data_IF_682413523833
#
_entry.id   IF_682413523833
#
_cell.length_a   1.000
_cell.length_b   1.000
_cell.length_c   1.000
_cell.angle_alpha   90.00
_cell.angle_beta   90.00
_cell.angle_gamma   90.00
#
_symmetry.space_group_name_H-M   'P 1'
#
loop_
_entity.id
_entity.type
_entity.pdbx_description
1 polymer ?
#
# COMPACT_ATOMS: atom_id res chain seq x y z
N UNK A 1 -21.44 -18.18 25.94
CA UNK A 1 -21.55 -16.65 25.03
C UNK A 1 -21.79 -16.52 24.17
N UNK A 2 -22.12 -16.49 23.23
CA UNK A 2 -21.95 -16.55 21.88
C UNK A 2 -21.93 -14.90 21.27
N UNK A 3 -20.32 -14.75 20.70
CA UNK A 3 -20.47 -13.46 20.03
C UNK A 3 -20.83 -13.40 19.09
N UNK A 4 -22.12 -12.18 19.22
CA UNK A 4 -22.86 -12.11 17.92
C UNK A 4 -21.82 -11.14 17.32
N UNK A 5 -20.99 -11.71 16.30
CA UNK A 5 -19.95 -11.00 15.78
C UNK A 5 -20.63 -10.48 14.56
N UNK A 6 -20.98 -9.23 13.99
CA UNK A 6 -21.92 -8.53 12.85
C UNK A 6 -21.38 -9.18 11.67
N UNK A 7 -22.73 -9.97 11.60
CA UNK A 7 -22.75 -10.78 10.08
C UNK A 7 -22.20 -10.60 9.05
N UNK A 8 -21.49 -10.96 8.14
CA UNK A 8 -21.12 -10.56 6.43
C UNK A 8 -22.72 -9.85 6.12
N UNK A 9 -22.73 -9.09 5.48
CA UNK A 9 -23.83 -8.01 4.93
C UNK A 9 -24.73 -9.28 3.85
N UNK A 10 -25.92 -8.49 4.08
CA UNK A 10 -27.00 -10.22 3.04
C UNK A 10 -27.29 -9.30 2.05
N UNK A 11 -27.11 -7.75 1.80
CA UNK A 11 -26.52 -6.82 0.58
C UNK A 11 -25.96 -7.08 0.18
N UNK A 12 -24.38 -7.34 0.12
CA UNK A 12 -23.27 -7.70 -0.55
C UNK A 12 -23.22 -9.36 -0.91
N UNK A 13 -23.92 -10.18 -0.25
CA UNK A 13 -23.94 -11.53 -1.02
C UNK A 13 -24.88 -11.14 -2.13
N UNK A 14 -26.23 -10.52 -2.12
CA UNK A 14 -26.96 -10.22 -3.30
C UNK A 14 -26.41 -9.67 -3.91
N UNK A 15 -25.85 -8.68 -4.12
CA UNK A 15 -24.74 -8.10 -4.82
C UNK A 15 -24.29 -8.86 -5.85
N UNK A 16 -23.08 -9.58 -4.98
CA UNK A 16 -22.66 -10.98 -5.81
C UNK A 16 -23.24 -11.94 -6.76
N UNK A 17 -24.15 -12.11 -6.10
CA UNK A 17 -25.35 -13.20 -6.76
C UNK A 17 -25.78 -12.79 -7.82
N UNK A 18 -26.40 -11.18 -7.81
CA UNK A 18 -26.71 -10.28 -9.02
C UNK A 18 -25.59 -9.87 -10.46
N UNK A 19 -24.41 -10.24 -9.86
CA UNK A 19 -23.30 -9.74 -10.98
C UNK A 19 -23.18 -11.06 -11.54
N UNK A 20 -23.68 -12.86 -11.22
CA UNK A 20 -23.15 -13.47 -11.53
C UNK A 20 -23.44 -13.30 -13.62
N UNK A 21 -24.76 -12.48 -13.63
CA UNK A 21 -25.44 -12.50 -15.08
C UNK A 21 -24.27 -11.19 -16.00
N UNK A 22 -23.12 -11.00 -15.04
CA UNK A 22 -22.16 -9.81 -15.69
C UNK A 22 -21.02 -10.50 -15.50
N UNK A 23 -20.50 -11.38 -16.29
CA UNK A 23 -18.57 -11.80 -15.95
C UNK A 23 -17.85 -10.32 -15.86
N UNK A 24 -17.86 -9.60 -16.76
CA UNK A 24 -16.99 -8.73 -16.81
C UNK A 24 -16.99 -7.94 -15.67
N UNK A 25 -18.41 -7.89 -15.05
CA UNK A 25 -17.98 -6.98 -13.59
C UNK A 25 -18.09 -7.73 -12.33
N UNK A 26 -18.13 -9.11 -12.69
CA UNK A 26 -18.20 -10.11 -11.01
C UNK A 26 -16.54 -10.09 -11.35
N UNK A 27 -15.96 -10.05 -12.67
CA UNK A 27 -13.84 -10.36 -12.48
C UNK A 27 -13.78 -8.90 -12.37
N UNK A 28 -14.68 -7.60 -11.95
CA UNK A 28 -13.84 -6.95 -11.44
C UNK A 28 -14.15 -6.33 -10.19
N UNK A 29 -15.11 -7.45 -9.32
CA UNK A 29 -15.81 -6.92 -7.96
C UNK A 29 -14.09 -7.64 -7.10
N UNK A 30 -14.06 -6.25 -6.37
CA UNK A 30 -13.14 -7.00 -5.03
C UNK A 30 -13.37 -8.19 -4.05
N UNK A 31 -14.66 -8.50 -4.06
CA UNK A 31 -14.90 -9.55 -2.67
C UNK A 31 -14.56 -11.29 -3.99
N UNK A 32 -15.51 -10.64 -5.22
CA UNK A 32 -15.04 -12.04 -6.14
C UNK A 32 -13.99 -12.51 -6.47
N UNK A 33 -12.92 -11.71 -6.54
CA UNK A 33 -11.64 -11.54 -7.11
C UNK A 33 -10.64 -12.34 -5.72
N UNK A 34 -11.39 -11.35 -4.68
CA UNK A 34 -11.07 -11.83 -3.45
C UNK A 34 -11.40 -13.89 -2.88
N UNK A 35 -12.21 -13.88 -3.38
CA UNK A 35 -13.04 -15.59 -3.42
C UNK A 35 -12.04 -16.17 -3.95
N UNK A 36 -12.52 -15.63 -5.36
CA UNK A 36 -11.76 -16.47 -7.02
C UNK A 36 -9.86 -17.25 -5.84
N UNK A 37 -9.01 -16.22 -5.47
CA UNK A 37 -8.29 -16.51 -5.25
C UNK A 37 -7.89 -16.99 -4.02
N UNK A 38 -8.40 -17.10 -3.35
CA UNK A 38 -8.77 -18.03 -1.86
C UNK A 38 -9.06 -18.95 -1.89
N UNK A 39 -9.89 -19.29 -2.97
CA UNK A 39 -10.39 -20.56 -3.44
C UNK A 39 -9.44 -21.06 -4.82
N UNK A 40 -8.72 -20.75 -5.22
CA UNK A 40 -7.97 -21.19 -6.19
C UNK A 40 -8.28 -21.49 -7.90
N UNK A 41 -9.56 -20.70 -7.75
CA UNK A 41 -10.28 -21.20 -9.44
C UNK A 41 -10.11 -20.05 -10.56
N UNK A 42 -10.43 -20.60 -11.41
CA UNK A 42 -9.80 -19.81 -12.68
C UNK A 42 -10.54 -18.82 -12.96
N UNK A 43 -11.83 -18.41 -12.31
CA UNK A 43 -12.68 -17.61 -12.53
C UNK A 43 -13.53 -16.98 -11.68
N UNK A 44 -14.15 -15.50 -11.17
CA UNK A 44 -14.70 -15.66 -9.99
C UNK A 44 -16.28 -16.12 -9.96
N UNK A 45 -16.97 -16.76 -11.26
CA UNK A 45 -17.67 -17.52 -11.07
C UNK A 45 -17.67 -18.75 -10.15
N UNK A 46 -16.59 -19.59 -10.82
CA UNK A 46 -16.36 -20.89 -10.54
C UNK A 46 -16.02 -20.77 -8.72
N UNK A 47 -15.69 -19.79 -8.11
CA UNK A 47 -15.64 -19.47 -6.96
C UNK A 47 -16.72 -18.76 -6.02
N UNK A 48 -17.80 -18.13 -6.81
CA UNK A 48 -18.84 -18.61 -6.39
C UNK A 48 -19.74 -19.97 -6.41
N UNK A 49 -19.76 -20.55 -7.32
CA UNK A 49 -20.08 -21.90 -7.49
C UNK A 49 -19.73 -22.70 -5.92
N UNK A 50 -18.62 -22.96 -5.90
CA UNK A 50 -17.76 -23.44 -5.21
C UNK A 50 -18.37 -23.36 -3.94
N UNK A 51 -18.22 -21.64 -3.76
CA UNK A 51 -19.05 -20.92 -2.24
C UNK A 51 -20.12 -21.65 -1.98
N UNK A 52 -21.07 -21.64 -2.69
CA UNK A 52 -22.41 -22.44 -2.84
C UNK A 52 -22.31 -23.44 -2.70
N UNK A 53 -21.54 -24.86 -3.05
CA UNK A 53 -21.46 -26.19 -2.79
C UNK A 53 -20.95 -25.92 -1.11
N UNK A 54 -19.98 -25.41 -0.97
CA UNK A 54 -19.08 -25.27 0.49
C UNK A 54 -20.41 -25.13 1.70
N UNK A 55 -21.14 -23.94 1.37
CA UNK A 55 -22.30 -23.83 2.28
C UNK A 55 -23.26 -24.25 2.55
N UNK A 56 -23.61 -25.52 1.36
CA UNK A 56 -24.38 -26.22 1.83
C UNK A 56 -23.96 -27.76 2.04
N UNK A 57 -22.92 -28.16 2.06
CA UNK A 57 -22.04 -29.21 2.12
C UNK A 57 -22.69 -30.33 2.89
N UNK A 58 -23.09 -30.08 4.24
CA UNK A 58 -24.27 -30.48 5.47
C UNK A 58 -25.24 -31.25 4.41
N UNK A 59 -25.53 -32.66 4.35
CA UNK A 59 -26.31 -33.46 3.82
C UNK A 59 -27.60 -33.68 4.73
N UNK A 60 -28.13 -32.68 4.50
CA UNK A 60 -29.38 -32.42 5.26
C UNK A 60 -30.78 -31.92 4.03
N UNK A 61 -31.59 -32.70 3.90
CA UNK A 61 -32.80 -32.19 2.93
C UNK A 61 -32.84 -30.85 2.81
N UNK A 62 -32.78 -29.46 3.98
CA UNK A 62 -33.27 -28.24 3.88
C UNK A 62 -31.95 -27.65 3.24
N UNK A 63 -30.73 -27.77 3.83
CA UNK A 63 -29.86 -27.45 2.65
C UNK A 63 -29.82 -27.83 1.22
N UNK A 64 -30.34 -29.05 0.49
CA UNK A 64 -30.45 -29.11 -0.41
C UNK A 64 -31.52 -28.10 -1.21
N UNK A 65 -32.85 -27.80 -0.33
CA UNK A 65 -33.75 -26.72 -0.99
C UNK A 65 -33.21 -25.61 -0.89
N UNK A 66 -32.29 -25.06 0.49
CA UNK A 66 -31.46 -23.85 -0.10
C UNK A 66 -30.55 -23.36 -1.10
N UNK A 67 -29.64 -24.59 -0.89
CA UNK A 67 -28.85 -24.55 -2.42
C UNK A 67 -29.51 -24.62 -3.71
N UNK A 68 -30.80 -25.28 -4.15
CA UNK A 68 -31.43 -25.16 -5.33
C UNK A 68 -32.06 -23.82 -5.64
N UNK A 69 -32.51 -23.15 -4.64
CA UNK A 69 -33.19 -21.83 -4.55
C UNK A 69 -32.17 -21.07 -5.04
N UNK A 70 -30.88 -20.87 -4.70
CA UNK A 70 -29.83 -20.33 -5.38
C UNK A 70 -29.55 -20.72 -6.52
N UNK A 71 -29.02 -21.41 -6.77
CA UNK A 71 -28.49 -22.03 -8.06
C UNK A 71 -29.65 -21.84 -8.91
N UNK A 72 -30.81 -22.06 -8.99
CA UNK A 72 -32.35 -21.88 -10.02
C UNK A 72 -32.30 -20.23 -10.04
N UNK A 73 -32.12 -19.38 -8.98
CA UNK A 73 -32.65 -18.15 -8.85
C UNK A 73 -31.56 -17.23 -9.33
N UNK A 74 -29.99 -17.61 -9.43
CA UNK A 74 -29.36 -16.73 -9.61
C UNK A 74 -28.23 -16.51 -10.16
N UNK A 75 -27.88 -18.05 -10.55
CA UNK A 75 -27.36 -18.47 -11.91
C UNK A 75 -27.79 -19.23 -12.89
N UNK A 76 -29.26 -19.74 -12.73
CA UNK A 76 -30.32 -20.23 -13.84
C UNK A 76 -30.52 -19.33 -14.21
N UNK A 77 -31.12 -18.01 -13.52
CA UNK A 77 -31.70 -16.85 -13.63
C UNK A 77 -33.40 -17.05 -14.11
N UNK A 78 -34.05 -18.24 -13.08
CA UNK A 78 -35.16 -18.28 -13.12
C UNK A 78 -36.36 -17.73 -12.40
N UNK A 79 -37.67 -17.31 -12.11
CA UNK A 79 -38.83 -16.54 -11.67
C UNK A 79 -38.30 -17.11 -10.48
N UNK A 80 -39.03 -16.72 -9.52
CA UNK A 80 -38.89 -16.82 -7.63
C UNK A 80 -40.53 -17.79 -8.04
N UNK A 81 -41.52 -17.27 -8.80
CA UNK A 81 -42.49 -17.70 -9.08
C UNK A 81 -42.69 -19.44 -9.43
N UNK A 82 -41.52 -19.63 -10.48
CA UNK A 82 -40.76 -21.00 -11.46
C UNK A 82 -40.47 -22.04 -10.76
N UNK A 83 -39.24 -21.12 -9.67
CA UNK A 83 -38.45 -21.83 -8.56
C UNK A 83 -39.55 -21.86 -7.10
N UNK A 84 -40.24 -21.58 -7.00
CA UNK A 84 -41.78 -21.97 -5.96
C UNK A 84 -42.19 -22.98 -6.19
N UNK A 85 -43.06 -23.13 -7.59
CA UNK A 85 -43.70 -24.21 -8.00
C UNK A 85 -43.26 -25.55 -8.21
N UNK A 86 -41.23 -25.56 -8.45
CA UNK A 86 -40.75 -26.68 -8.79
C UNK A 86 -40.33 -27.24 -7.43
N UNK A 87 -40.18 -26.43 -6.44
CA UNK A 87 -39.26 -26.94 -5.35
C UNK A 87 -40.68 -27.20 -4.23
N UNK A 88 -41.94 -27.18 -4.69
CA UNK A 88 -43.42 -27.29 -4.15
C UNK A 88 -43.06 -26.26 -2.78
N UNK A 89 -43.11 -25.37 -2.59
CA UNK A 89 -42.71 -24.53 -1.89
C UNK A 89 -43.73 -23.53 -2.17
N UNK A 90 -44.99 -22.89 -0.71
CA UNK A 90 -45.54 -21.53 -0.90
C UNK A 90 -44.19 -20.23 -1.09
N UNK A 91 -44.57 -19.03 -1.91
CA UNK A 91 -43.94 -18.35 -2.32
C UNK A 91 -43.46 -17.86 -0.68
N UNK A 92 -44.09 -17.09 0.16
CA UNK A 92 -43.56 -17.25 1.81
C UNK A 92 -42.40 -18.25 2.01
N UNK A 93 -42.82 -19.72 2.61
CA UNK A 93 -41.65 -20.40 2.32
C UNK A 93 -40.40 -20.39 1.41
N UNK A 94 -40.52 -19.87 0.10
CA UNK A 94 -39.47 -19.65 -0.46
C UNK A 94 -38.72 -18.44 0.01
N UNK A 95 -39.64 -17.59 -0.05
CA UNK A 95 -38.74 -16.62 0.56
C UNK A 95 -38.02 -16.61 2.17
N UNK A 96 -38.39 -17.36 2.41
CA UNK A 96 -37.84 -17.59 3.85
C UNK A 96 -36.82 -18.70 3.80
N UNK A 97 -36.63 -19.14 3.17
CA UNK A 97 -35.85 -20.49 2.49
C UNK A 97 -34.37 -19.52 2.32
N UNK A 98 -34.95 -18.67 0.87
CA UNK A 98 -33.95 -17.28 0.38
C UNK A 98 -32.50 -16.62 1.63
N UNK A 99 -33.81 -16.16 2.27
CA UNK A 99 -33.07 -15.69 3.52
C UNK A 99 -32.03 -16.13 4.19
N UNK A 100 -32.50 -17.59 4.51
CA UNK A 100 -31.69 -18.40 5.16
C UNK A 100 -30.22 -18.76 4.38
N UNK A 101 -30.28 -18.77 2.99
CA UNK A 101 -29.46 -19.38 2.20
C UNK A 101 -28.26 -18.15 1.71
N UNK A 102 -29.31 -16.93 1.45
CA UNK A 102 -28.24 -16.16 2.31
C UNK A 102 -27.39 -16.20 3.22
N UNK A 103 -27.95 -16.04 4.32
CA UNK A 103 -27.59 -15.99 5.54
C UNK A 103 -26.34 -17.49 5.50
N UNK A 104 -26.45 -18.77 5.26
CA UNK A 104 -26.10 -19.63 5.03
C UNK A 104 -24.30 -19.24 4.05
N UNK A 105 -24.83 -18.71 2.88
CA UNK A 105 -24.14 -18.33 2.06
C UNK A 105 -22.94 -17.24 2.38
N UNK A 106 -23.25 -15.72 3.58
CA UNK A 106 -22.30 -15.00 4.03
C UNK A 106 -21.39 -15.79 5.03
N UNK A 107 -21.87 -16.99 6.12
CA UNK A 107 -21.96 -17.25 7.07
C UNK A 107 -20.09 -17.94 6.15
N UNK A 108 -20.45 -18.76 4.76
CA UNK A 108 -19.56 -19.20 4.23
C UNK A 108 -18.62 -18.45 3.74
N UNK A 109 -18.86 -17.57 2.96
CA UNK A 109 -17.98 -16.25 2.46
C UNK A 109 -17.21 -15.97 3.80
N UNK A 110 -17.55 -15.60 4.59
CA UNK A 110 -17.02 -15.23 5.84
C UNK A 110 -15.73 -16.24 6.33
N UNK A 111 -16.36 -17.77 6.41
CA UNK A 111 -15.39 -18.69 6.60
C UNK A 111 -13.95 -18.51 5.86
N UNK A 112 -14.57 -18.70 4.59
CA UNK A 112 -13.25 -19.04 3.39
C UNK A 112 -12.39 -17.74 2.93
N UNK A 113 -12.79 -16.46 3.72
CA UNK A 113 -12.47 -15.23 3.57
C UNK A 113 -11.28 -15.05 4.71
N UNK A 114 -12.00 -15.70 5.90
CA UNK A 114 -11.18 -15.42 6.89
C UNK A 114 -9.99 -16.11 7.21
N UNK A 115 -9.98 -17.67 6.18
CA UNK A 115 -9.37 -18.51 6.28
C UNK A 115 -8.24 -17.90 5.61
N UNK A 116 -8.55 -17.61 4.39
CA UNK A 116 -7.90 -16.82 3.94
C UNK A 116 -6.68 -14.87 3.95
N UNK A 117 -7.74 -14.37 5.23
CA UNK A 117 -7.27 -13.25 5.90
C UNK A 117 -7.79 -11.86 5.20
N UNK A 118 -8.94 -12.10 4.24
CA UNK A 118 -9.53 -11.18 3.46
C UNK A 118 -10.88 -10.80 4.28
N UNK A 119 -10.62 -9.67 5.08
CA UNK A 119 -12.16 -8.79 5.07
C UNK A 119 -11.99 -7.80 4.29
N UNK A 120 -13.44 -7.41 3.22
CA UNK A 120 -13.39 -6.45 2.41
C UNK A 120 -13.30 -5.11 2.89
N UNK A 121 -14.04 -4.83 4.33
CA UNK A 121 -14.35 -3.90 5.20
C UNK A 121 -13.05 -3.11 5.82
N UNK A 122 -12.41 -4.19 6.52
CA UNK A 122 -10.66 -4.09 7.17
C UNK A 122 -9.68 -3.86 5.68
N UNK A 123 -9.45 -4.88 4.54
CA UNK A 123 -8.86 -4.56 3.95
C UNK A 123 -9.27 -2.88 3.27
N UNK A 124 -10.41 -1.99 2.75
CA UNK A 124 -10.71 -0.95 2.40
C UNK A 124 -10.51 -0.04 3.58
N UNK A 125 -10.77 0.03 4.71
CA UNK A 125 -10.48 0.57 5.95
C UNK A 125 -8.99 0.61 5.88
N UNK A 126 -8.01 -0.46 6.08
CA UNK A 126 -6.15 -0.74 5.52
C UNK A 126 -6.08 0.27 4.52
N UNK A 127 -6.54 -0.07 3.76
CA UNK A 127 -6.67 0.76 1.82
C UNK A 127 -6.87 2.10 2.11
N UNK A 128 -8.12 2.48 2.85
CA UNK A 128 -8.16 3.88 2.95
C UNK A 128 -7.33 4.35 3.97
N UNK A 129 -6.52 3.90 5.14
CA UNK A 129 -5.89 4.60 6.35
C UNK A 129 -4.89 4.80 5.71
N UNK A 130 -4.09 4.41 4.12
CA UNK A 130 -2.79 4.29 3.72
C UNK A 130 -2.98 5.06 2.61
N UNK A 131 -4.22 5.83 1.97
CA UNK A 131 -4.78 6.47 0.83
C UNK A 131 -5.20 7.44 1.13
N UNK A 132 -5.96 7.95 2.20
CA UNK A 132 -6.41 8.72 2.74
C UNK A 132 -6.52 9.44 4.50
N UNK A 133 -5.68 9.14 5.41
CA UNK A 133 -5.59 8.91 6.46
C UNK A 133 -6.09 9.93 7.07
N UNK A 134 -6.64 11.19 6.87
CA UNK A 134 -7.42 12.09 7.56
C UNK A 134 -9.12 11.76 7.50
N UNK A 135 -9.14 11.05 5.92
CA UNK A 135 -10.34 10.62 5.94
C UNK A 135 -10.77 9.63 6.98
N UNK A 136 -10.21 8.50 7.08
CA UNK A 136 -10.39 7.68 8.07
C UNK A 136 -10.71 8.38 9.53
N UNK A 137 -9.73 8.91 9.56
CA UNK A 137 -10.06 9.83 10.80
C UNK A 137 -11.00 10.49 11.35
N UNK A 138 -11.48 11.09 10.14
CA UNK A 138 -13.02 11.90 10.42
C UNK A 138 -14.08 11.08 10.27
N UNK A 139 -13.78 10.08 9.81
CA UNK A 139 -15.07 8.63 9.86
C UNK A 139 -14.92 8.55 11.50
N UNK A 140 -14.10 8.25 11.98
CA UNK A 140 -13.71 7.65 13.33
C UNK A 140 -14.02 8.68 14.18
N UNK A 141 -14.15 10.08 14.15
CA UNK A 141 -14.32 11.12 15.16
C UNK A 141 -15.27 10.96 16.03
N UNK A 142 -15.21 11.05 17.22
CA UNK A 142 -16.01 11.06 18.51
C UNK A 142 -17.06 9.95 18.51
N UNK A 143 -16.29 8.81 18.17
CA UNK A 143 -16.42 7.24 18.14
C UNK A 143 -15.47 6.15 18.35
N UNK A 144 -15.77 5.67 19.45
CA UNK A 144 -14.44 4.60 19.95
C UNK A 144 -14.20 3.52 19.01
N UNK A 145 -13.28 2.90 18.01
CA UNK A 145 -13.13 1.99 17.18
C UNK A 145 -13.50 0.69 18.24
N UNK A 146 -14.39 0.07 18.16
CA UNK A 146 -15.04 -1.52 18.87
C UNK A 146 -13.98 -2.83 18.62
N UNK A 147 -13.83 -2.53 16.99
CA UNK A 147 -13.54 -3.86 16.66
C UNK A 147 -11.63 -3.54 16.04
N UNK A 148 -10.74 -4.80 16.26
CA UNK A 148 -9.68 -4.78 16.56
C UNK A 148 -8.98 -4.43 15.31
N UNK A 149 -9.67 -4.51 14.14
CA UNK A 149 -9.30 -3.89 13.16
C UNK A 149 -9.67 -2.47 12.61
N UNK A 150 -10.76 -2.38 13.54
CA UNK A 150 -11.17 -0.43 13.16
C UNK A 150 -9.76 0.64 13.87
N UNK A 151 -9.84 -0.38 15.34
CA UNK A 151 -8.30 0.34 16.32
C UNK A 151 -7.74 0.07 15.32
N UNK A 152 -6.72 -0.86 14.73
CA UNK A 152 -5.54 -1.28 13.97
C UNK A 152 -5.41 -0.29 12.72
N UNK A 153 -6.32 0.17 11.59
CA UNK A 153 -6.65 0.82 10.98
C UNK A 153 -6.51 2.54 11.11
N UNK A 154 -7.21 2.71 12.85
CA UNK A 154 -7.21 4.33 13.11
C UNK A 154 -5.37 4.35 13.47
N UNK A 155 -4.67 3.52 13.82
CA UNK A 155 -3.61 3.58 14.52
C UNK A 155 -2.61 3.74 13.17
N UNK A 156 -2.91 3.56 12.48
CA UNK A 156 -1.64 3.27 10.79
C UNK A 156 -2.49 4.72 10.34
N UNK A 157 -3.99 5.13 10.01
CA UNK A 157 -4.07 6.38 9.59
C UNK A 157 -3.76 7.50 10.70
N UNK A 158 -3.49 7.00 12.01
CA UNK A 158 -2.59 8.63 12.90
C UNK A 158 -1.17 8.44 12.81
N UNK A 159 -0.79 7.41 12.46
CA UNK A 159 1.18 7.34 11.87
C UNK A 159 1.19 8.09 10.85
N UNK A 160 0.00 7.85 9.62
CA UNK A 160 0.36 8.37 8.45
C UNK A 160 -0.29 9.93 8.05
N UNK A 161 -1.14 10.21 9.17
CA UNK A 161 -1.51 11.70 8.72
C UNK A 161 -0.26 12.65 10.07
N UNK A 162 1.07 12.13 10.22
CA UNK A 162 1.59 12.84 10.93
C UNK A 162 1.02 12.87 12.31
N UNK A 163 -0.03 12.32 12.79
CA UNK A 163 -0.14 12.61 14.74
C UNK A 163 0.52 11.89 15.39
N UNK A 164 0.56 12.09 16.73
CA UNK A 164 0.77 11.69 17.82
C UNK A 164 0.94 10.25 17.92
N UNK A 165 1.85 9.91 17.90
CA UNK A 165 1.84 8.04 18.30
C UNK A 165 3.29 7.42 18.51
N UNK A 166 2.83 7.03 19.94
CA UNK A 166 3.84 6.62 20.73
C UNK A 166 4.38 4.84 20.72
N UNK A 167 5.84 4.64 20.56
CA UNK A 167 5.46 3.29 20.05
C UNK A 167 5.37 2.25 21.37
N UNK A 168 4.98 2.38 22.55
CA UNK A 168 4.31 1.94 23.75
C UNK A 168 3.05 2.15 23.13
N UNK A 169 2.10 2.53 22.41
CA UNK A 169 0.88 2.41 21.88
C UNK A 169 0.50 1.34 20.65
N UNK A 170 2.07 0.38 20.66
CA UNK A 170 1.73 -0.66 19.59
C UNK A 170 1.69 -1.69 20.72
N UNK A 171 1.62 -1.95 21.87
CA UNK A 171 1.99 -2.91 22.79
C UNK A 171 0.29 -3.31 22.94
N UNK A 172 -0.78 -2.44 22.84
CA UNK A 172 -2.17 -2.72 22.83
C UNK A 172 -2.47 -3.37 22.07
N UNK A 173 -2.12 -4.45 20.99
CA UNK A 173 -2.05 -4.94 19.32
C UNK A 173 -1.53 -6.20 19.73
N UNK A 174 -2.08 -6.83 19.17
CA UNK A 174 -0.95 -8.76 19.32
C UNK A 174 -0.22 -8.18 18.86
N UNK A 175 0.75 -9.56 18.61
CA UNK A 175 2.19 -9.25 18.22
C UNK A 175 2.78 -8.45 16.48
N UNK A 176 2.08 -9.74 16.12
CA UNK A 176 2.29 -9.08 14.36
C UNK A 176 1.84 -7.72 14.20
N UNK A 177 0.49 -7.84 14.90
CA UNK A 177 0.21 -5.75 14.28
C UNK A 177 0.66 -4.78 15.15
N UNK A 178 1.53 -4.97 16.43
CA UNK A 178 2.04 -4.47 16.97
C UNK A 178 3.46 -4.23 16.20
N UNK A 179 3.93 -4.79 15.84
CA UNK A 179 5.14 -5.00 14.89
C UNK A 179 5.13 -4.18 13.52
N UNK A 180 3.84 -4.67 12.70
CA UNK A 180 3.95 -3.50 12.02
C UNK A 180 4.00 -1.92 12.07
N UNK A 181 3.23 -1.71 13.41
CA UNK A 181 2.47 -0.79 13.48
C UNK A 181 4.35 0.10 14.08
N UNK A 182 4.92 -0.64 14.64
CA UNK A 182 6.36 -0.36 14.75
C UNK A 182 7.58 -0.16 13.63
N UNK A 183 6.95 -0.99 12.72
CA UNK A 183 7.71 -0.89 11.04
C UNK A 183 7.12 0.45 10.46
N UNK A 184 6.16 0.85 10.67
CA UNK A 184 5.02 2.44 10.32
C UNK A 184 5.77 3.39 10.90
N UNK A 185 6.73 3.37 12.04
CA UNK A 185 6.80 4.18 13.40
C UNK A 185 8.34 4.48 12.68
N UNK A 186 9.14 3.47 12.67
CA UNK A 186 10.49 3.25 11.78
C UNK A 186 10.59 3.81 10.81
N UNK A 187 9.61 4.26 9.69
CA UNK A 187 9.63 4.95 8.91
C UNK A 187 9.21 6.48 9.39
N UNK A 188 8.68 6.79 10.24
CA UNK A 188 8.95 8.27 10.67
C UNK A 188 10.30 8.75 11.35
N UNK A 189 10.84 7.58 11.82
CA UNK A 189 12.59 7.78 12.35
C UNK A 189 13.27 7.76 11.89
N UNK A 190 13.10 7.50 10.38
CA UNK A 190 13.75 7.56 9.22
C UNK A 190 13.88 8.35 8.43
N UNK A 191 12.48 9.24 8.79
CA UNK A 191 12.12 10.92 7.68
C UNK A 191 12.99 11.88 8.10
N UNK A 192 13.15 11.52 9.84
CA UNK A 192 13.72 12.25 10.83
C UNK A 192 14.98 12.13 11.15
N UNK A 193 15.56 10.81 10.00
CA UNK A 193 17.43 10.89 10.88
C UNK A 193 17.52 10.25 11.98
N UNK A 194 16.50 9.64 13.05
CA UNK A 194 16.35 9.48 14.16
C UNK A 194 16.87 7.88 13.90
N UNK A 195 18.18 7.83 13.87
CA UNK A 195 18.94 6.66 14.02
C UNK A 195 19.04 5.53 14.93
N UNK A 196 19.07 5.98 16.30
CA UNK A 196 18.59 5.35 17.74
C UNK A 196 17.04 4.26 17.36
N UNK A 197 16.18 5.59 16.92
CA UNK A 197 15.04 4.91 17.20
C UNK A 197 14.43 3.84 15.77
N UNK A 198 15.14 3.84 14.64
CA UNK A 198 15.06 2.73 14.01
C UNK A 198 15.86 1.54 14.03
N UNK A 199 17.27 1.49 14.90
CA UNK A 199 17.47 0.77 15.63
C UNK A 199 16.92 -0.16 16.68
N UNK A 200 16.34 0.44 17.51
CA UNK A 200 15.46 -0.18 18.79
C UNK A 200 14.28 -0.35 17.96
N UNK A 201 13.29 0.39 17.31
CA UNK A 201 12.19 -0.66 16.26
C UNK A 201 12.31 -1.87 16.16
N UNK A 202 13.53 -2.23 15.37
CA UNK A 202 13.92 -2.97 14.50
C UNK A 202 14.25 -4.18 15.85
N UNK A 203 14.65 -3.68 16.68
CA UNK A 203 14.80 -4.85 17.40
C UNK A 203 13.97 -5.22 18.24
N UNK A 204 12.89 -4.56 18.49
CA UNK A 204 11.84 -5.05 19.05
C UNK A 204 11.09 -6.02 18.41
N UNK A 205 11.21 -5.64 16.84
CA UNK A 205 10.24 -6.32 15.71
C UNK A 205 10.97 -7.85 15.76
N UNK A 206 12.26 -7.71 15.59
CA UNK A 206 12.94 -8.89 15.80
C UNK A 206 12.66 -9.82 16.86
N UNK A 207 12.18 -9.10 18.23
CA UNK A 207 11.97 -10.24 19.52
C UNK A 207 10.69 -10.38 19.10
N UNK A 208 9.36 -9.79 18.45
CA UNK A 208 8.44 -10.18 18.37
C UNK A 208 8.51 -11.75 17.50
N UNK A 209 9.23 -11.51 16.37
CA UNK A 209 9.24 -12.19 14.99
C UNK A 209 9.60 -13.60 15.63
N UNK A 210 10.46 -14.01 16.97
CA UNK A 210 10.92 -14.59 17.52
C UNK A 210 9.31 -15.70 18.29
N UNK A 211 8.47 -14.83 18.04
CA UNK A 211 6.97 -15.88 18.54
C UNK A 211 6.05 -16.00 17.59
N UNK A 212 6.16 -15.52 16.50
CA UNK A 212 5.54 -15.72 15.55
C UNK A 212 5.62 -16.97 14.38
N UNK A 213 4.50 -17.25 13.55
CA UNK A 213 4.89 -18.65 12.65
C UNK A 213 5.85 -17.67 11.86
N UNK A 214 6.20 -18.74 10.74
CA UNK A 214 7.59 -18.61 9.90
C UNK A 214 6.48 -17.71 8.55
N UNK A 215 5.66 -17.40 8.75
CA UNK A 215 4.95 -16.46 7.37
C UNK A 215 4.68 -15.15 7.80
N UNK A 216 4.18 -15.09 8.85
CA UNK A 216 4.29 -13.68 9.49
C UNK A 216 5.92 -13.17 10.16
N UNK A 217 6.27 -13.83 10.70
CA UNK A 217 8.01 -13.80 10.51
C UNK A 217 8.67 -13.17 9.80
N UNK A 218 8.21 -14.00 8.35
CA UNK A 218 8.95 -13.35 7.14
C UNK A 218 8.53 -12.04 6.76
N UNK A 219 7.07 -11.92 6.85
CA UNK A 219 6.73 -10.69 6.58
C UNK A 219 6.94 -9.66 7.53
N UNK A 220 7.68 -9.94 8.76
CA UNK A 220 8.14 -8.39 9.69
C UNK A 220 9.37 -8.33 8.66
N UNK A 221 10.29 -9.46 8.74
CA UNK A 221 11.37 -9.76 8.42
C UNK A 221 11.45 -8.68 6.65
N UNK A 222 11.02 -8.84 5.93
CA UNK A 222 10.34 -7.89 5.07
C UNK A 222 10.12 -6.27 4.91
N UNK A 223 9.39 -6.13 5.96
CA UNK A 223 9.25 -4.76 6.33
C UNK A 223 10.73 -4.13 6.81
N UNK A 224 11.27 -4.87 8.27
CA UNK A 224 12.81 -4.58 8.25
C UNK A 224 13.66 -3.83 7.38
N UNK A 225 14.11 -5.73 6.70
CA UNK A 225 15.04 -5.10 5.24
C UNK A 225 14.59 -3.41 4.66
N UNK A 226 13.12 -3.86 4.19
CA UNK A 226 13.04 -2.70 3.66
C UNK A 226 12.94 -0.82 4.32
N UNK A 227 12.67 -0.97 5.99
CA UNK A 227 13.00 0.18 6.44
C UNK A 227 14.46 0.47 6.47
N UNK A 228 15.65 -0.87 6.67
CA UNK A 228 16.84 -0.34 6.72
C UNK A 228 17.62 -0.07 5.25
N UNK A 229 16.85 -0.62 4.27
CA UNK A 229 17.25 -0.19 2.75
C UNK A 229 17.20 1.28 2.50
N UNK A 230 15.77 2.14 2.92
CA UNK A 230 15.85 3.28 2.71
C UNK A 230 16.17 4.14 3.62
N UNK A 231 16.65 4.16 4.79
CA UNK A 231 17.71 4.35 5.70
C UNK A 231 19.42 4.33 4.98
N UNK A 232 19.65 3.41 4.32
CA UNK A 232 20.57 3.00 3.30
C UNK A 232 20.67 3.94 2.57
N UNK A 233 19.41 3.95 1.90
CA UNK A 233 19.64 5.17 0.37
C UNK A 233 20.05 6.50 0.81
N UNK A 234 19.27 7.18 2.03
CA UNK A 234 19.28 8.45 2.36
C UNK A 234 20.50 8.61 2.94
N UNK A 235 21.44 7.84 3.39
CA UNK A 235 23.04 8.17 3.75
C UNK A 235 23.64 7.77 1.96
N UNK A 236 23.65 7.38 1.24
CA UNK A 236 23.82 7.54 0.09
C UNK A 236 25.13 5.77 0.22
N UNK A 237 24.61 4.67 1.17
CA UNK A 237 25.69 3.05 1.23
C UNK A 237 25.21 2.24 0.51
N UNK A 238 25.33 2.57 -0.96
CA UNK A 238 24.88 1.59 -1.79
C UNK A 238 24.86 0.24 -1.68
N UNK A 239 26.42 -0.26 -0.36
CA UNK A 239 26.53 -1.58 -0.43
C UNK A 239 25.49 -2.13 0.89
N UNK A 240 24.89 -1.11 1.87
CA UNK A 240 23.71 -1.32 2.50
C UNK A 240 22.75 -1.65 1.88
N UNK A 241 22.13 -0.56 0.75
CA UNK A 241 21.15 -0.73 -0.29
C UNK A 241 21.16 -2.04 -1.25
N UNK A 242 22.35 -2.94 -1.21
CA UNK A 242 22.58 -4.16 -2.13
C UNK A 242 22.19 -5.20 -1.50
N UNK A 243 22.67 -5.23 0.02
CA UNK A 243 22.48 -5.97 1.22
C UNK A 243 20.97 -5.95 1.42
N UNK A 244 20.71 -5.41 1.73
CA UNK A 244 18.87 -4.99 2.41
C UNK A 244 18.07 -5.03 1.02
N UNK A 245 18.31 -4.78 -0.36
CA UNK A 245 17.37 -5.61 -1.25
C UNK A 245 17.40 -6.93 -1.18
N UNK A 246 18.65 -7.62 -1.41
CA UNK A 246 19.16 -8.93 -1.49
C UNK A 246 18.26 -10.02 -0.30
N UNK A 247 17.94 -9.43 1.29
CA UNK A 247 17.06 -9.48 2.28
C UNK A 247 15.40 -9.31 2.21
N UNK A 248 15.36 -8.02 1.17
CA UNK A 248 14.18 -8.52 1.01
C UNK A 248 13.37 -9.40 0.00
N UNK A 249 13.97 -9.60 -1.05
CA UNK A 249 14.11 -10.61 -1.97
C UNK A 249 14.12 -12.09 -1.44
N UNK A 250 14.66 -12.21 -0.67
CA UNK A 250 14.64 -14.01 0.23
C UNK A 250 13.46 -13.44 1.17
N UNK A 251 13.01 -12.32 1.75
CA UNK A 251 11.66 -12.55 2.56
C UNK A 251 10.66 -12.81 1.74
N UNK A 252 10.55 -12.16 0.74
CA UNK A 252 8.98 -11.73 -0.16
C UNK A 252 8.99 -12.98 -0.52
N UNK A 253 9.61 -14.22 -0.34
CA UNK A 253 9.66 -15.23 -0.87
C UNK A 253 8.59 -16.27 0.41
N UNK A 254 7.79 -16.57 0.53
CA UNK A 254 6.71 -17.21 1.38
C UNK A 254 6.24 -16.17 2.32
N UNK A 255 6.19 -15.11 2.33
CA UNK A 255 5.59 -14.10 3.11
C UNK A 255 4.03 -14.17 2.93
N UNK A 256 3.59 -13.83 4.22
CA UNK A 256 1.82 -12.95 3.81
C UNK A 256 1.66 -12.24 2.76
N UNK A 257 0.49 -12.18 2.44
CA UNK A 257 0.81 -11.08 0.56
C UNK A 257 1.59 -10.98 0.17
N UNK A 258 1.99 -12.69 -0.67
CA UNK A 258 3.46 -12.72 -1.53
C UNK A 258 3.52 -12.08 -2.33
N UNK A 259 2.66 -11.89 -3.51
CA UNK A 259 2.92 -11.23 -4.66
C UNK A 259 2.88 -10.01 -4.93
N UNK A 260 2.17 -9.38 -4.41
CA UNK A 260 2.84 -7.66 -3.77
C UNK A 260 3.85 -7.46 -3.10
N UNK A 261 4.73 -8.34 -2.30
CA UNK A 261 6.38 -7.98 -1.96
C UNK A 261 6.99 -8.71 -2.76
N UNK A 262 6.66 -9.65 -3.84
CA UNK A 262 7.28 -9.79 -5.00
C UNK A 262 7.89 -9.14 -5.72
N UNK A 263 6.74 -8.38 -6.23
CA UNK A 263 6.70 -7.17 -7.22
C UNK A 263 7.47 -5.86 -6.41
N UNK A 264 6.47 -5.73 -5.19
CA UNK A 264 7.96 -4.62 -4.51
C UNK A 264 9.61 -4.75 -4.59
N UNK A 265 9.67 -5.98 -4.42
CA UNK A 265 11.16 -6.26 -4.37
C UNK A 265 11.85 -6.48 -5.70
N UNK A 266 11.04 -6.94 -7.01
CA UNK A 266 11.68 -6.73 -8.10
C UNK A 266 11.70 -4.96 -8.61
N UNK A 267 10.64 -3.87 -7.55
CA UNK A 267 10.71 -2.62 -8.41
C UNK A 267 12.71 -2.05 -7.04
N UNK A 268 12.46 -2.55 -6.06
CA UNK A 268 13.11 -2.73 -5.47
C UNK A 268 15.08 -3.01 -6.00
N UNK A 269 15.05 -3.71 -6.96
CA UNK A 269 16.24 -4.27 -7.75
C UNK A 269 16.24 -3.70 -8.13
N UNK A 270 15.37 -2.96 -9.26
CA UNK A 270 15.49 -2.25 -10.83
C UNK A 270 15.73 -0.89 -9.89
N UNK A 271 15.45 -0.11 -8.83
CA UNK A 271 16.06 0.71 -8.35
C UNK A 271 17.88 1.00 -7.95
N UNK A 272 18.13 -0.57 -7.57
CA UNK A 272 19.59 -0.55 -7.33
C UNK A 272 19.77 -0.76 -8.85
N UNK A 273 19.55 -1.13 -9.34
CA UNK A 273 20.54 -1.43 -11.20
C UNK A 273 20.44 0.41 -11.48
N UNK A 274 19.13 1.00 -11.34
CA UNK A 274 19.54 2.38 -11.38
C UNK A 274 20.51 3.18 -11.33
N UNK A 275 20.37 2.87 -9.52
CA UNK A 275 21.89 3.77 -8.74
C UNK A 275 22.57 3.22 -9.13
N UNK A 276 23.65 1.97 -10.05
CA UNK A 276 24.73 1.11 -10.42
C UNK A 276 25.03 2.49 -11.85
N UNK A 277 23.65 2.74 -12.15
CA UNK A 277 23.61 3.00 -13.97
C UNK A 277 23.63 2.22 -14.68
N UNK A 278 23.19 0.67 -14.44
CA UNK A 278 22.79 -0.22 -15.38
C UNK A 278 21.27 -0.03 -15.53
N UNK A 279 20.93 0.72 -16.51
CA UNK A 279 19.45 1.26 -16.98
C UNK A 279 18.52 0.28 -18.03
N UNK A 280 19.69 -1.17 -18.45
CA UNK A 280 19.14 -1.88 -19.44
C UNK A 280 18.45 -3.00 -18.30
N UNK A 281 19.42 -3.26 -16.91
CA UNK A 281 19.28 -4.55 -16.17
C UNK A 281 17.84 -3.74 -15.13
N UNK A 282 17.70 -2.66 -14.75
CA UNK A 282 17.19 -1.90 -14.06
C UNK A 282 16.05 -2.05 -15.20
N UNK A 283 15.44 -1.29 -16.00
CA UNK A 283 14.14 -2.17 -16.82
C UNK A 283 13.98 -3.10 -17.09
N UNK A 284 14.65 -4.15 -17.44
CA UNK A 284 14.48 -5.75 -17.24
C UNK A 284 13.89 -6.46 -16.01
N UNK A 285 14.61 -5.85 -14.67
CA UNK A 285 14.04 -5.89 -13.18
C UNK A 285 12.97 -5.37 -13.20
N UNK A 286 12.59 -4.43 -13.80
CA UNK A 286 11.18 -3.84 -13.28
C UNK A 286 9.73 -4.37 -14.01
N UNK A 287 10.65 -4.39 -15.24
CA UNK A 287 9.28 -5.72 -16.45
C UNK A 287 8.79 -6.54 -15.63
N UNK A 288 9.86 -7.51 -15.24
CA UNK A 288 9.74 -8.90 -14.34
C UNK A 288 8.91 -8.63 -13.75
N UNK A 289 9.35 -7.38 -12.47
CA UNK A 289 8.40 -6.98 -11.13
C UNK A 289 7.17 -6.74 -11.42
N UNK A 290 6.82 -6.14 -12.91
CA UNK A 290 4.96 -5.44 -13.18
C UNK A 290 4.44 -6.99 -13.85
N UNK A 291 5.48 -7.88 -14.34
CA UNK A 291 4.65 -9.03 -15.20
C UNK A 291 4.26 -10.20 -13.57
N UNK A 292 4.70 -10.05 -12.76
CA UNK A 292 4.86 -10.53 -11.81
C UNK A 292 3.25 -10.75 -10.94
N UNK A 293 2.61 -9.56 -10.58
CA UNK A 293 1.77 -9.81 -9.95
C UNK A 293 0.38 -8.98 -10.63
N UNK A 294 -1.00 -9.85 -10.05
CA UNK A 294 -2.28 -8.77 -10.56
C UNK A 294 -2.33 -7.30 -9.93
N UNK A 295 -1.67 -6.40 -10.92
CA UNK A 295 -1.81 -4.71 -10.91
C UNK A 295 -2.97 -3.99 -9.83
N UNK A 296 -3.85 -4.91 -9.67
CA UNK A 296 -4.80 -4.07 -8.61
C UNK A 296 -5.20 -4.29 -7.69
N UNK A 297 -4.04 -4.30 -6.71
CA UNK A 297 -3.88 -4.60 -4.98
C UNK A 297 -3.43 -3.51 -4.79
N UNK A 298 -2.09 -3.20 -4.90
CA UNK A 298 -1.35 -2.37 -4.00
C UNK A 298 -1.05 -0.89 -5.14
N UNK A 299 -1.54 0.18 -4.94
CA UNK A 299 -1.35 1.81 -5.50
C UNK A 299 -0.20 2.39 -5.35
N UNK A 300 0.79 1.68 -4.20
CA UNK A 300 2.08 2.11 -3.68
C UNK A 300 2.95 1.19 -4.44
N UNK A 301 3.20 0.07 -4.76
CA UNK A 301 3.52 -0.80 -5.73
C UNK A 301 4.05 -0.06 -6.76
N UNK A 302 2.33 0.72 -7.35
CA UNK A 302 2.72 1.11 -8.78
C UNK A 302 3.02 2.50 -9.01
N UNK A 303 2.90 3.30 -7.67
CA UNK A 303 3.61 4.66 -7.16
C UNK A 303 4.96 4.54 -7.18
N UNK A 304 5.72 3.44 -6.85
CA UNK A 304 7.32 3.11 -6.77
C UNK A 304 8.01 3.00 -7.56
N UNK A 305 6.78 1.92 -8.94
CA UNK A 305 7.11 1.52 -10.11
C UNK A 305 7.21 2.72 -10.91
N UNK A 306 6.05 3.70 -10.81
CA UNK A 306 6.20 4.55 -12.14
C UNK A 306 7.26 5.90 -11.16
N UNK A 307 7.88 5.65 -9.79
CA UNK A 307 8.79 6.68 -9.69
C UNK A 307 10.43 5.84 -10.10
N UNK A 308 10.54 4.72 -10.49
CA UNK A 308 11.43 4.23 -10.92
C UNK A 308 11.88 4.44 -12.64
N UNK A 309 10.58 4.35 -12.81
CA UNK A 309 10.44 4.25 -14.52
C UNK A 309 11.28 5.91 -14.86
N UNK A 310 10.32 6.90 -14.09
CA UNK A 310 10.36 8.33 -13.99
C UNK A 310 12.15 8.33 -14.25
N UNK A 311 12.36 8.22 -12.85
CA UNK A 311 14.30 8.44 -13.17
C UNK A 311 14.64 7.72 -14.11
N UNK A 312 14.37 6.83 -14.92
CA UNK A 312 15.06 5.65 -16.00
C UNK A 312 15.06 6.84 -16.67
N UNK A 313 13.65 7.47 -17.48
CA UNK A 313 13.36 8.17 -18.47
C UNK A 313 14.01 9.63 -18.39
N UNK A 314 14.19 10.21 -17.22
CA UNK A 314 14.78 11.13 -17.29
C UNK A 314 16.24 10.93 -17.38
N UNK A 315 16.81 9.43 -17.12
CA UNK A 315 18.43 9.41 -17.31
C UNK A 315 18.58 9.47 -18.80
N UNK A 316 17.05 9.20 -19.48
CA UNK A 316 17.38 8.89 -21.19
C UNK A 316 17.28 10.18 -21.85
N UNK A 317 16.72 10.98 -21.17
CA UNK A 317 16.06 12.39 -21.70
C UNK A 317 15.12 12.67 -22.50
N UNK A 318 14.08 11.52 -21.93
CA UNK A 318 12.75 11.83 -22.15
C UNK A 318 11.75 12.58 -20.82
N UNK A 319 11.96 13.93 -20.94
CA UNK A 319 11.66 14.42 -19.57
C UNK A 319 10.19 14.68 -19.48
N UNK A 320 9.71 14.16 -20.86
CA UNK A 320 8.24 14.61 -20.86
C UNK A 320 7.73 13.33 -20.28
N UNK A 321 7.79 12.14 -20.49
CA UNK A 321 7.28 11.09 -20.10
C UNK A 321 7.67 11.04 -19.18
N UNK A 322 9.15 11.28 -18.40
CA UNK A 322 9.16 11.12 -16.78
C UNK A 322 8.39 12.12 -15.87
N UNK A 323 8.39 13.42 -16.68
CA UNK A 323 7.20 14.16 -15.94
C UNK A 323 5.26 13.37 -15.45
N UNK A 324 5.13 12.86 -16.73
CA UNK A 324 3.71 12.02 -16.94
C UNK A 324 3.65 11.30 -15.38
N UNK A 325 4.88 10.43 -15.77
CA UNK A 325 4.71 9.43 -14.44
C UNK A 325 4.78 10.06 -13.01
N UNK A 326 5.41 10.99 -13.25
CA UNK A 326 5.71 11.90 -11.64
C UNK A 326 4.37 12.07 -11.11
N UNK A 327 3.04 12.41 -12.15
CA UNK A 327 2.14 12.87 -11.31
C UNK A 327 1.57 11.92 -10.54
N UNK A 328 1.89 10.91 -10.74
CA UNK A 328 1.12 9.53 -10.05
C UNK A 328 1.86 9.22 -8.58
N UNK A 329 3.20 9.87 -8.60
CA UNK A 329 3.89 10.32 -7.24
C UNK A 329 3.42 10.73 -6.21
N UNK A 330 2.63 11.80 -6.71
CA UNK A 330 1.85 12.90 -5.92
C UNK A 330 0.60 11.94 -4.90
N UNK A 331 0.13 11.02 -4.94
CA UNK A 331 -0.69 9.73 -3.85
C UNK A 331 0.22 8.99 -3.37
N UNK A 332 1.84 9.44 -3.26
CA UNK A 332 2.57 8.75 -2.50
C UNK A 332 2.80 9.37 -1.12
N UNK A 333 2.70 10.62 -0.49
CA UNK A 333 2.45 11.16 0.47
C UNK A 333 1.95 10.37 1.92
N UNK A 334 0.61 9.77 1.40
CA UNK A 334 -0.28 9.17 2.63
C UNK A 334 0.86 7.42 3.02
N UNK A 335 1.28 7.15 2.39
CA UNK A 335 1.99 5.87 2.03
C UNK A 335 3.35 5.60 2.46
N UNK A 336 3.93 6.66 1.26
CA UNK A 336 5.73 6.34 1.13
C UNK A 336 5.89 8.37 0.88
N UNK A 337 5.91 9.07 1.65
CA UNK A 337 6.25 10.44 2.00
C UNK A 337 7.88 10.57 1.95
N UNK A 338 8.98 9.25 1.06
CA UNK A 338 10.04 9.16 0.63
C UNK A 338 9.73 9.22 -0.88
N UNK A 339 8.94 8.48 -1.55
CA UNK A 339 8.93 8.39 -3.06
C UNK A 339 8.17 9.70 -3.16
N UNK A 340 7.01 10.38 -2.04
CA UNK A 340 6.75 11.52 -2.65
C UNK A 340 7.27 12.84 -2.65
N UNK A 341 8.08 12.53 -1.98
CA UNK A 341 9.66 13.91 -1.80
C UNK A 341 10.45 13.85 -2.88
N UNK A 342 10.89 12.36 -3.34
CA UNK A 342 11.88 12.30 -4.19
C UNK A 342 10.97 12.41 -5.83
N UNK A 343 9.99 12.04 -5.95
CA UNK A 343 9.19 12.67 -6.84
C UNK A 343 9.02 13.68 -7.23
N UNK A 344 8.83 15.11 -6.13
CA UNK A 344 8.54 16.00 -6.03
C UNK A 344 9.63 16.90 -6.97
N UNK A 345 10.72 16.30 -5.93
CA UNK A 345 12.09 16.85 -6.43
C UNK A 345 12.30 16.89 -7.33
N UNK A 346 12.60 15.54 -8.22
CA UNK A 346 12.81 14.91 -9.49
C UNK A 346 11.61 15.80 -10.54
N UNK A 347 10.75 16.01 -10.38
CA UNK A 347 9.65 16.85 -10.94
C UNK A 347 10.50 18.47 -11.39
N UNK A 348 10.55 19.18 -9.96
CA UNK A 348 11.26 20.29 -10.10
C UNK A 348 12.57 20.43 -10.33
N UNK A 349 13.28 19.04 -10.86
CA UNK A 349 13.98 19.33 -11.50
C UNK A 349 14.47 19.52 -12.74
N UNK A 350 13.33 18.19 -13.32
CA UNK A 350 13.15 18.24 -15.09
C UNK A 350 12.56 20.11 -15.20
N UNK A 351 11.56 20.60 -14.40
CA UNK A 351 11.35 21.61 -14.67
C UNK A 351 12.42 22.76 -14.50
N UNK A 352 13.33 22.74 -13.81
CA UNK A 352 14.90 23.74 -13.78
C UNK A 352 15.30 23.59 -15.08
N UNK A 353 15.00 22.44 -15.33
CA UNK A 353 16.51 21.63 -16.94
C UNK A 353 15.60 22.62 -18.29
N UNK A 354 14.09 23.02 -18.20
CA UNK A 354 13.37 22.75 -18.98
C UNK A 354 12.92 24.48 -19.00
N UNK A 355 13.58 25.22 -17.89
CA UNK A 355 13.60 26.69 -17.76
C UNK A 355 12.05 26.95 -17.38
N UNK A 356 11.37 26.20 -16.52
CA UNK A 356 10.06 26.40 -16.70
C UNK A 356 9.61 26.36 -15.38
N UNK A 357 8.86 27.31 -14.75
CA UNK A 357 8.32 27.66 -13.57
C UNK A 357 7.72 26.70 -12.57
N UNK A 358 8.08 26.09 -11.67
CA UNK A 358 7.73 24.92 -10.23
C UNK A 358 7.82 25.57 -9.22
N UNK A 359 6.40 25.17 -8.46
CA UNK A 359 6.67 25.32 -7.05
C UNK A 359 6.29 24.12 -6.30
N UNK A 360 7.18 23.75 -5.00
CA UNK A 360 6.72 22.58 -4.15
C UNK A 360 4.75 22.35 -4.36
N UNK A 361 4.33 21.29 -3.86
CA UNK A 361 2.82 21.45 -3.96
C UNK A 361 2.77 21.80 -2.33
N UNK A 362 1.70 22.49 -2.30
CA UNK A 362 0.90 23.14 -1.22
C UNK A 362 0.33 22.06 -0.06
N UNK A 363 0.35 20.92 -0.98
CA UNK A 363 0.01 19.64 -0.21
C UNK A 363 0.46 19.07 1.48
N UNK A 364 1.57 18.74 1.45
CA UNK A 364 2.53 18.18 2.64
C UNK A 364 2.07 19.16 3.59
N UNK A 365 1.93 17.96 5.25
CA UNK A 365 1.41 18.81 6.14
C UNK A 365 3.08 19.46 6.87
N UNK A 366 3.16 20.83 8.03
CA UNK A 366 4.18 21.57 8.07
C UNK A 366 5.33 20.68 8.20
N UNK A 367 5.41 19.61 9.13
CA UNK A 367 5.86 18.81 9.57
C UNK A 367 6.81 17.96 8.34
N UNK A 368 6.61 17.58 7.74
CA UNK A 368 7.18 16.87 6.35
C UNK A 368 8.24 17.74 5.45
N UNK A 369 8.35 19.11 5.75
CA UNK A 369 9.54 19.80 5.62
C UNK A 369 10.23 20.01 7.04
N UNK A 370 10.17 19.33 7.77
CA UNK A 370 11.53 19.08 8.45
C UNK A 370 12.32 18.07 8.40
N UNK A 371 11.71 17.02 7.52
CA UNK A 371 12.70 15.53 6.86
C UNK A 371 13.23 15.81 5.87
N UNK A 372 13.96 14.76 5.82
CA UNK A 372 15.01 14.69 4.61
C UNK A 372 14.86 15.08 3.63
N UNK A 373 13.97 14.17 2.96
CA UNK A 373 13.06 14.19 1.37
C UNK A 373 12.00 16.05 1.50
N UNK A 374 11.84 16.45 2.69
CA UNK A 374 11.55 17.76 3.10
C UNK A 374 12.46 19.04 2.49
N UNK A 375 13.55 18.46 3.29
CA UNK A 375 14.54 19.18 2.70
C UNK A 375 15.48 19.24 1.40
N UNK A 376 14.94 17.54 0.60
CA UNK A 376 15.22 18.06 -0.54
C UNK A 376 14.20 18.61 -1.72
N UNK A 377 13.33 19.08 -1.32
CA UNK A 377 12.03 19.56 -1.83
C UNK A 377 12.49 20.59 -2.03
N UNK A 378 12.90 21.63 -0.87
CA UNK A 378 13.05 22.63 -0.80
C UNK A 378 14.56 23.33 -1.36
N UNK A 379 15.21 22.20 -1.27
CA UNK A 379 16.56 22.50 -2.03
C UNK A 379 16.83 22.81 -3.50
N UNK A 380 15.61 21.81 -4.33
CA UNK A 380 15.25 22.08 -5.42
C UNK A 380 14.41 23.81 -5.68
N UNK A 381 13.60 23.62 -4.66
CA UNK A 381 12.97 25.04 -4.72
C UNK A 381 13.47 26.53 -4.48
N UNK A 382 14.66 26.47 -4.03
CA UNK A 382 15.82 27.42 -3.71
C UNK A 382 16.39 27.95 -5.09
N UNK A 383 16.52 26.86 -6.30
CA UNK A 383 17.12 26.70 -7.39
C UNK A 383 16.25 27.72 -8.53
N UNK A 384 15.08 27.55 -8.39
CA UNK A 384 13.82 28.03 -8.81
C UNK A 384 13.92 29.60 -8.24
N UNK A 385 13.76 29.90 -6.67
CA UNK A 385 14.06 31.10 -6.45
C UNK A 385 15.11 31.77 -7.16
N UNK A 386 16.20 31.48 -7.25
CA UNK A 386 17.42 31.72 -7.94
C UNK A 386 17.16 31.90 -9.68
N UNK A 387 16.58 31.32 -10.33
CA UNK A 387 16.36 31.77 -11.62
C UNK A 387 15.12 32.69 -11.95
N UNK A 388 13.99 32.69 -10.71
CA UNK A 388 13.33 33.45 -10.62
C UNK A 388 13.83 35.28 -10.31
N UNK A 389 15.26 35.39 -9.75
CA UNK A 389 15.81 36.27 -9.50
C UNK A 389 15.76 36.89 -7.66
N UNK A 390 15.26 35.75 -7.06
CA UNK A 390 14.77 36.13 -5.54
C UNK A 390 15.97 35.23 -4.95
N UNK A 391 17.34 36.38 -5.21
CA UNK A 391 18.66 35.35 -4.86
C UNK A 391 18.36 35.57 -2.85
N UNK A 392 17.99 36.56 -1.89
CA UNK A 392 18.44 36.68 -0.57
C UNK A 392 16.77 35.69 -0.28
N UNK A 393 15.69 35.29 -0.90
CA UNK A 393 14.66 34.20 -0.41
C UNK A 393 15.16 32.64 -0.96
N UNK A 394 15.85 32.55 -1.70
CA UNK A 394 16.74 31.49 -2.19
C UNK A 394 17.63 30.93 -1.30
N UNK A 395 18.39 31.43 -1.07
CA UNK A 395 19.57 31.20 0.24
C UNK A 395 18.91 30.90 1.28
N UNK A 396 17.83 31.58 2.01
CA UNK A 396 16.98 31.38 3.17
C UNK A 396 16.85 29.99 3.07
N UNK A 397 16.00 29.53 2.18
CA UNK A 397 15.69 28.32 1.69
C UNK A 397 16.77 26.91 1.35
N UNK A 398 17.51 27.42 0.82
CA UNK A 398 19.35 26.84 0.57
C UNK A 398 19.68 26.31 2.09
N UNK A 399 19.82 27.25 2.97
CA UNK A 399 20.61 27.57 4.32
C UNK A 399 19.67 26.28 5.19
N UNK A 400 17.96 26.89 5.37
CA UNK A 400 17.52 25.61 5.73
C UNK A 400 17.03 24.32 5.44
N UNK A 401 17.35 23.98 4.21
CA UNK A 401 17.21 23.10 3.33
C UNK A 401 18.80 22.23 4.01
N UNK A 402 19.82 22.42 4.15
CA UNK A 402 20.94 21.90 4.19
C UNK A 402 21.00 21.70 5.96
N UNK A 403 20.63 22.71 7.17
CA UNK A 403 20.20 22.75 8.58
C UNK A 403 19.55 21.13 8.39
N UNK A 404 18.43 21.22 7.53
CA UNK A 404 17.49 19.62 8.10
C UNK A 404 18.20 18.90 7.66
N UNK A 405 18.99 18.59 6.53
CA UNK A 405 19.20 17.47 5.53
C UNK A 405 20.68 17.35 6.69
N UNK A 406 21.15 18.01 7.43
CA UNK A 406 22.03 17.71 8.08
C UNK A 406 21.86 17.19 9.63
N UNK A 407 21.13 18.06 9.94
CA UNK A 407 20.47 17.02 11.07
C UNK A 407 19.68 15.97 11.25
N UNK A 408 19.73 15.53 10.05
CA UNK A 408 18.34 14.23 9.67
C UNK A 408 19.39 13.21 8.67
N UNK A 409 20.85 13.21 8.56
CA UNK A 409 21.86 12.81 8.49
C UNK A 409 22.03 12.33 6.76
N UNK A 410 21.31 13.24 6.08
CA UNK A 410 21.44 13.31 4.79
C UNK A 410 22.65 13.63 3.85
N UNK A 411 23.44 13.49 3.59
CA UNK A 411 25.13 14.11 3.27
C UNK A 411 24.84 14.32 1.81
N UNK A 412 24.47 13.59 1.30
CA UNK A 412 23.60 14.24 -0.06
C UNK A 412 22.69 15.31 -0.53
N UNK A 413 21.97 15.55 0.16
CA UNK A 413 20.56 16.19 0.47
C UNK A 413 21.39 17.86 0.89
N UNK A 414 21.91 17.52 1.72
CA UNK A 414 22.69 18.63 2.65
C UNK A 414 23.79 19.30 1.19
N UNK A 415 24.56 18.16 0.47
CA UNK A 415 25.95 18.59 -0.06
C UNK A 415 25.03 19.29 -1.28
N UNK A 416 24.19 18.70 -1.93
CA UNK A 416 23.26 19.59 -3.18
C UNK A 416 22.80 21.44 -2.56
N UNK A 417 22.06 20.70 -1.45
CA UNK A 417 21.42 22.55 -0.75
C UNK A 417 22.69 23.56 -0.34
N UNK A 418 24.08 22.99 -0.16
CA UNK A 418 25.00 24.07 -0.12
C UNK A 418 25.53 24.41 -1.41
N UNK A 419 25.64 23.57 -2.62
CA UNK A 419 26.01 23.61 -4.17
C UNK A 419 25.26 24.89 -4.83
N UNK A 420 23.77 25.05 -4.06
CA UNK A 420 23.40 26.40 -4.56
C UNK A 420 24.40 27.40 -4.44
N UNK A 421 25.57 27.83 -3.06
CA UNK A 421 26.12 29.16 -2.97
C UNK A 421 27.27 28.84 -4.14
N UNK A 422 27.29 28.05 -4.55
CA UNK A 422 28.50 28.08 -5.62
C UNK A 422 28.32 28.67 -7.02
N UNK A 423 27.32 28.55 -7.30
CA UNK A 423 27.41 29.48 -8.57
C UNK A 423 27.47 28.73 -10.07
N UNK A 424 27.64 27.59 -9.65
CA UNK A 424 28.07 26.56 -10.56
C UNK A 424 26.96 26.39 -11.51
N UNK A 425 26.64 26.67 -12.96
CA UNK A 425 25.49 26.92 -13.41
C UNK A 425 25.46 25.37 -14.30
N UNK A 426 26.39 24.54 -14.16
CA UNK A 426 26.99 23.29 -15.03
C UNK A 426 27.06 21.58 -14.98
N UNK A 427 27.04 21.95 -13.44
CA UNK A 427 26.96 19.93 -13.25
C UNK A 427 25.90 19.74 -12.36
N UNK A 428 24.47 19.56 -12.38
CA UNK A 428 23.57 18.88 -12.04
C UNK A 428 23.95 17.44 -11.63
N UNK A 429 24.77 17.63 -10.58
CA UNK A 429 24.77 15.75 -10.06
C UNK A 429 23.54 15.49 -9.39
N UNK A 430 23.00 14.62 -10.12
CA UNK A 430 21.05 14.50 -9.25
C UNK A 430 21.14 14.06 -7.94
N UNK A 431 20.59 14.62 -6.95
CA UNK A 431 20.64 13.60 -6.08
C UNK A 431 19.90 12.01 -5.97
N UNK A 432 19.65 11.95 -7.07
CA UNK A 432 19.32 10.69 -7.16
C UNK A 432 19.64 9.29 -8.04
N UNK A 433 20.88 9.58 -8.54
CA UNK A 433 21.87 8.76 -8.98
C UNK A 433 23.05 8.39 -8.77
#
# INVERSE_FOLDING_TARGET
MIVNGVGWPLHEVRRLLALVAQPKALEQDPVAISLREALACADAREALERLVDAAFESATSVAGVERNIIVLCDFERRSSKEVSARLHLSLRQFFRYRVKALEALAQALRGVLSIHEIEPQTLLLESLAEIDPERVLGVFEGRNAALREERYALAVARINAWQPFAERDADGFPAFDGALLRLALGRRYELYGDGEGIARVTAQVHAAMAQLDERSAKALAFGVADLLRVDALARGDLSAVARHTASLQRNAIGAAGRESRLMYAGVAVAELQALRREPAEARHALTDALASAPLYREIWVLTYAAFVEAVLQAGEGDHAHARELLRHTRLALAHRPDIYGRGQALEGLLALQAGESWQPAARPPALFFVTRYGALVRAVWARHLLEQGEGERARVVADEAATVAEGTHAPLIAAYARAYRERQRQTLASPFL
#
